data_IF_177433303164
#
_entry.id   IF_177433303164
#
_cell.length_a   1.000
_cell.length_b   1.000
_cell.length_c   1.000
_cell.angle_alpha   90.00
_cell.angle_beta   90.00
_cell.angle_gamma   90.00
#
_symmetry.space_group_name_H-M   'P 1'
#
loop_
_entity.id
_entity.type
_entity.pdbx_description
1 polymer ?
#
# COMPACT_ATOMS: atom_id res chain seq x y z
N UNK A 1 -20.92 18.88 40.63
CA UNK A 1 -19.71 18.75 39.59
C UNK A 1 -20.15 18.17 38.26
N UNK A 2 -20.21 19.10 37.09
CA UNK A 2 -20.91 18.35 36.20
C UNK A 2 -20.52 17.38 35.08
N UNK A 3 -20.86 16.51 35.23
CA UNK A 3 -20.48 15.72 34.36
C UNK A 3 -21.01 15.90 32.16
N UNK A 4 -21.57 17.46 32.60
CA UNK A 4 -21.92 17.48 31.60
C UNK A 4 -20.20 18.49 30.40
N UNK A 5 -19.68 18.69 31.48
CA UNK A 5 -18.59 19.36 30.91
C UNK A 5 -17.47 18.38 30.82
N UNK A 6 -17.19 17.28 30.98
CA UNK A 6 -15.98 15.95 31.13
C UNK A 6 -16.66 15.83 29.69
N UNK A 7 -18.42 15.48 29.24
CA UNK A 7 -18.47 15.34 27.71
C UNK A 7 -18.39 16.32 27.05
N UNK A 8 -17.99 17.25 27.02
CA UNK A 8 -17.39 18.35 26.21
C UNK A 8 -16.43 18.70 26.03
N UNK A 9 -15.30 18.29 26.98
CA UNK A 9 -14.15 18.78 27.18
C UNK A 9 -13.76 17.44 26.18
N UNK A 10 -13.85 16.35 26.14
CA UNK A 10 -13.58 14.75 25.43
C UNK A 10 -13.85 14.91 23.97
N UNK A 11 -15.28 15.41 23.71
CA UNK A 11 -15.33 15.34 22.34
C UNK A 11 -14.43 16.41 21.95
N UNK A 12 -13.75 17.39 22.08
CA UNK A 12 -12.95 18.73 22.14
C UNK A 12 -11.29 18.17 21.60
N UNK A 13 -11.43 16.92 22.84
CA UNK A 13 -9.98 16.23 22.76
C UNK A 13 -9.52 14.75 22.08
N UNK A 14 -10.84 14.23 21.62
CA UNK A 14 -11.50 13.17 20.81
C UNK A 14 -10.35 12.94 19.21
N UNK A 15 -9.37 12.07 19.79
CA UNK A 15 -8.76 11.73 18.32
C UNK A 15 -8.99 10.57 18.12
N UNK A 16 -9.53 10.20 17.00
CA UNK A 16 -10.58 9.55 15.69
C UNK A 16 -11.08 8.46 16.33
N UNK A 17 -10.12 7.53 17.41
CA UNK A 17 -11.02 6.58 18.07
C UNK A 17 -12.03 6.68 19.34
N UNK A 18 -11.98 7.82 19.50
CA UNK A 18 -13.40 8.44 20.61
C UNK A 18 -14.40 8.43 19.36
N UNK A 19 -14.49 8.84 18.71
CA UNK A 19 -15.83 9.43 17.48
C UNK A 19 -16.21 8.32 17.01
N UNK A 20 -15.22 7.11 16.64
CA UNK A 20 -15.64 5.48 16.54
C UNK A 20 -16.49 5.02 17.74
N UNK A 21 -16.20 5.43 18.72
CA UNK A 21 -16.91 4.62 19.75
C UNK A 21 -17.74 5.20 19.94
N UNK A 22 -17.91 6.75 19.91
CA UNK A 22 -19.35 6.99 20.13
C UNK A 22 -20.31 6.54 19.38
N UNK A 23 -20.10 6.58 17.91
CA UNK A 23 -20.95 5.94 16.93
C UNK A 23 -21.37 4.50 17.16
N UNK A 24 -20.25 3.84 17.56
CA UNK A 24 -20.65 2.21 18.35
C UNK A 24 -22.10 2.40 19.18
N UNK A 25 -21.56 3.55 20.47
CA UNK A 25 -22.26 3.65 21.82
C UNK A 25 -23.70 4.08 21.55
N UNK A 26 -23.66 5.47 20.24
CA UNK A 26 -24.83 5.78 19.82
C UNK A 26 -25.84 4.75 19.14
N UNK A 27 -24.93 3.63 18.27
CA UNK A 27 -26.13 2.40 17.74
C UNK A 27 -26.21 1.64 18.76
N UNK A 28 -25.74 1.56 20.07
CA UNK A 28 -26.59 0.30 21.28
C UNK A 28 -27.56 0.98 21.68
N UNK A 29 -27.30 2.62 21.98
CA UNK A 29 -28.72 3.35 22.81
C UNK A 29 -30.01 2.60 22.74
N UNK A 30 -30.40 2.26 23.48
CA UNK A 30 -32.31 2.12 23.40
C UNK A 30 -33.54 3.01 23.62
N UNK A 31 -34.21 3.38 22.55
CA UNK A 31 -34.86 4.61 22.59
C UNK A 31 -34.07 5.63 22.21
N UNK A 32 -33.91 5.60 20.96
CA UNK A 32 -33.16 6.67 19.79
C UNK A 32 -34.57 8.01 19.49
N UNK A 33 -33.80 9.04 19.55
CA UNK A 33 -34.71 9.94 19.02
C UNK A 33 -34.71 10.14 17.60
N UNK A 34 -34.98 10.40 16.72
CA UNK A 34 -34.98 10.85 15.25
C UNK A 34 -34.10 10.72 14.49
N UNK A 35 -32.93 12.12 15.16
CA UNK A 35 -31.88 12.46 14.42
C UNK A 35 -30.83 11.91 14.73
N UNK A 36 -30.86 10.64 16.50
CA UNK A 36 -30.20 9.93 16.69
C UNK A 36 -29.45 8.56 15.84
N UNK A 37 -30.79 8.33 15.35
CA UNK A 37 -31.13 7.31 14.51
C UNK A 37 -30.70 7.22 13.24
N UNK A 38 -31.18 8.38 13.06
CA UNK A 38 -30.31 8.47 11.25
C UNK A 38 -28.92 8.76 11.48
N UNK A 39 -28.37 9.25 12.11
CA UNK A 39 -26.81 9.70 12.66
C UNK A 39 -26.10 8.30 13.10
N UNK A 40 -26.98 7.24 13.50
CA UNK A 40 -26.30 6.00 13.75
C UNK A 40 -26.67 4.99 12.36
N UNK A 41 -27.69 5.09 11.66
CA UNK A 41 -27.47 4.83 10.02
C UNK A 41 -26.18 5.24 9.51
N UNK A 42 -25.85 6.95 9.45
CA UNK A 42 -24.91 7.35 8.56
C UNK A 42 -23.36 6.67 9.72
N UNK A 43 -23.46 6.86 10.78
CA UNK A 43 -22.39 6.64 10.97
C UNK A 43 -21.96 4.55 10.65
N UNK A 44 -22.63 3.99 10.65
CA UNK A 44 -22.34 2.32 10.71
C UNK A 44 -22.55 2.32 8.83
N UNK A 45 -23.02 3.10 8.04
CA UNK A 45 -22.87 2.98 6.33
C UNK A 45 -21.33 3.45 6.06
N UNK A 46 -21.37 4.77 6.40
CA UNK A 46 -19.84 5.15 6.53
C UNK A 46 -18.70 4.08 6.95
N UNK A 47 -19.04 3.67 8.65
CA UNK A 47 -17.65 2.95 8.77
C UNK A 47 -17.38 1.55 8.31
N UNK A 48 -18.65 1.19 8.02
CA UNK A 48 -18.74 -0.59 6.80
C UNK A 48 -18.27 -0.51 5.22
N UNK A 49 -18.62 1.11 4.88
CA UNK A 49 -17.98 1.25 3.45
C UNK A 49 -16.63 1.67 3.44
N UNK A 50 -16.39 1.84 4.62
CA UNK A 50 -14.73 2.67 4.87
C UNK A 50 -14.14 1.07 5.03
N UNK A 51 -14.58 0.62 5.77
CA UNK A 51 -13.70 -1.29 6.26
C UNK A 51 -13.63 -1.83 5.21
N UNK A 52 -14.50 -2.00 3.88
CA UNK A 52 -14.47 -2.83 2.96
C UNK A 52 -13.60 -2.13 2.00
N UNK A 53 -13.67 -0.75 1.46
CA UNK A 53 -12.51 -0.08 0.68
C UNK A 53 -11.33 -0.80 1.33
N UNK A 54 -10.64 -0.49 2.76
CA UNK A 54 -9.64 -0.76 3.12
C UNK A 54 -9.12 -2.27 3.01
N UNK A 55 -9.77 -3.11 3.38
CA UNK A 55 -10.09 -4.77 3.10
C UNK A 55 -9.79 -4.63 1.37
N UNK A 56 -10.58 -4.15 0.57
CA UNK A 56 -10.18 -4.58 -0.95
C UNK A 56 -8.68 -3.92 -1.60
N UNK A 57 -8.23 -2.95 -0.64
CA UNK A 57 -7.04 -2.20 -1.04
C UNK A 57 -5.87 -3.07 -0.32
N UNK A 58 -6.15 -3.78 0.94
CA UNK A 58 -5.17 -4.94 1.61
C UNK A 58 -5.31 -6.16 0.40
N UNK A 59 -5.98 -6.71 0.21
CA UNK A 59 -6.57 -7.50 -1.00
C UNK A 59 -5.13 -7.52 -2.03
N UNK A 60 -5.95 -6.47 -2.86
CA UNK A 60 -5.05 -6.05 -4.11
C UNK A 60 -3.74 -6.07 -3.67
N UNK A 61 -3.30 -5.12 -2.65
CA UNK A 61 -1.65 -5.08 -2.40
C UNK A 61 -0.58 -6.24 -1.87
N UNK A 62 -1.73 -7.32 -1.41
CA UNK A 62 -1.66 -8.60 -0.82
C UNK A 62 -0.77 -9.20 -2.18
N UNK A 63 -2.41 -9.27 -3.34
CA UNK A 63 -2.04 -9.83 -4.46
C UNK A 63 -0.63 -9.42 -5.38
N UNK A 64 -0.53 -8.04 -5.06
CA UNK A 64 0.46 -7.07 -6.30
C UNK A 64 1.86 -6.97 -5.88
N UNK A 65 2.36 -7.51 -4.26
CA UNK A 65 3.13 -8.00 -3.60
C UNK A 65 3.56 -9.60 -3.64
N UNK A 66 2.66 -10.13 -4.28
CA UNK A 66 2.63 -11.37 -4.51
C UNK A 66 3.40 -11.55 -5.84
N UNK A 67 2.52 -10.79 -7.07
CA UNK A 67 2.98 -10.72 -8.58
C UNK A 67 4.08 -10.00 -8.13
N UNK A 68 4.84 -9.06 -7.27
CA UNK A 68 6.40 -8.68 -7.40
C UNK A 68 7.03 -9.31 -7.03
N UNK A 69 7.08 -10.30 -6.03
CA UNK A 69 7.93 -11.39 -5.76
C UNK A 69 8.13 -12.44 -6.47
N UNK A 70 6.80 -12.97 -7.03
CA UNK A 70 6.80 -14.10 -8.02
C UNK A 70 8.22 -14.07 -9.01
N UNK A 71 8.25 -13.04 -9.71
CA UNK A 71 9.90 -13.25 -10.87
C UNK A 71 10.90 -12.60 -10.06
N UNK A 72 11.14 -12.85 -9.24
CA UNK A 72 12.25 -12.54 -8.68
C UNK A 72 12.76 -13.22 -8.13
N UNK A 73 12.26 -14.93 -8.25
CA UNK A 73 12.80 -16.09 -7.55
C UNK A 73 12.87 -16.67 -9.32
N UNK A 74 12.72 -16.73 -9.97
CA UNK A 74 12.40 -17.52 -11.47
C UNK A 74 13.72 -17.62 -12.51
N UNK A 75 14.97 -16.46 -12.10
CA UNK A 75 15.97 -16.45 -13.33
C UNK A 75 17.02 -17.10 -12.03
N UNK A 76 17.50 -17.03 -10.91
CA UNK A 76 18.41 -16.83 -9.88
C UNK A 76 19.08 -18.66 -9.58
N UNK A 77 20.08 -18.70 -10.03
CA UNK A 77 20.08 -20.61 -9.21
C UNK A 77 20.09 -20.15 -8.08
N UNK A 78 19.78 -21.26 -6.88
CA UNK A 78 19.16 -21.32 -5.60
C UNK A 78 20.64 -21.20 -4.69
N UNK A 79 21.59 -21.81 -5.58
CA UNK A 79 22.54 -21.57 -4.79
C UNK A 79 23.63 -21.38 -5.57
N UNK A 80 24.21 -19.90 -5.13
CA UNK A 80 25.57 -19.66 -5.61
C UNK A 80 26.02 -19.04 -4.58
N UNK A 81 27.36 -18.87 -4.72
CA UNK A 81 28.39 -18.08 -3.94
C UNK A 81 28.66 -16.70 -3.93
N UNK A 82 28.64 -16.29 -5.20
CA UNK A 82 28.85 -15.22 -5.86
C UNK A 82 27.92 -14.50 -6.96
N UNK A 83 28.08 -13.53 -7.72
CA UNK A 83 27.31 -12.74 -8.53
C UNK A 83 28.31 -11.56 -9.04
N UNK A 84 28.32 -11.65 -10.25
CA UNK A 84 29.35 -10.18 -11.24
C UNK A 84 28.55 -9.92 -12.36
N UNK A 85 28.67 -8.93 -12.73
CA UNK A 85 28.08 -8.13 -14.07
C UNK A 85 28.90 -8.45 -15.10
N UNK A 86 28.96 -8.98 -15.76
CA UNK A 86 29.82 -8.92 -17.27
C UNK A 86 29.10 -7.90 -18.97
N UNK A 87 29.65 -7.95 -19.92
CA UNK A 87 29.02 -7.40 -21.03
C UNK A 87 28.97 -8.48 -21.83
N UNK A 88 28.57 -8.27 -23.15
CA UNK A 88 28.61 -8.95 -24.59
C UNK A 88 29.59 -7.77 -25.27
N UNK A 89 30.09 -8.50 -25.83
CA UNK A 89 31.88 -7.81 -26.48
C UNK A 89 32.19 -9.15 -27.60
N UNK A 90 31.93 -8.55 -28.83
CA UNK A 90 32.15 -9.54 -29.71
C UNK A 90 31.59 -10.99 -29.41
N UNK A 91 30.65 -11.05 -29.29
CA UNK A 91 29.76 -12.56 -29.41
C UNK A 91 30.40 -13.16 -27.88
N UNK A 92 30.87 -12.75 -27.35
CA UNK A 92 31.52 -13.05 -26.05
C UNK A 92 30.83 -12.59 -24.59
N UNK A 93 30.55 -13.22 -23.42
CA UNK A 93 30.85 -12.28 -22.20
C UNK A 93 31.71 -11.78 -21.65
N UNK A 94 32.35 -10.84 -21.68
CA UNK A 94 33.63 -10.59 -21.05
C UNK A 94 32.90 -9.88 -19.81
N UNK A 95 33.68 -10.52 -18.69
CA UNK A 95 33.73 -9.95 -17.31
C UNK A 95 34.92 -10.01 -16.23
N UNK A 96 34.82 -9.62 -15.06
CA UNK A 96 36.46 -9.55 -14.07
C UNK A 96 36.00 -9.78 -13.24
N UNK A 97 37.34 -10.83 -12.59
CA UNK A 97 37.23 -11.55 -11.65
C UNK A 97 38.68 -11.72 -10.98
N UNK A 98 38.98 -10.69 -10.44
CA UNK A 98 40.30 -10.54 -10.13
C UNK A 98 40.99 -10.11 -11.64
N UNK A 99 41.08 -10.76 -12.83
CA UNK A 99 41.37 -10.64 -14.36
C UNK A 99 40.30 -10.62 -15.05
N UNK A 100 40.48 -10.14 -16.16
CA UNK A 100 39.73 -10.08 -17.19
C UNK A 100 39.29 -11.34 -17.81
N UNK A 101 38.01 -11.96 -18.26
CA UNK A 101 37.70 -13.42 -18.46
C UNK A 101 36.83 -13.30 -19.82
N UNK A 102 36.86 -13.87 -20.83
CA UNK A 102 35.65 -14.03 -21.64
C UNK A 102 34.78 -15.32 -22.11
N UNK A 103 33.81 -15.88 -21.36
CA UNK A 103 33.03 -16.98 -21.44
C UNK A 103 31.84 -16.86 -22.95
N UNK A 104 31.75 -17.74 -23.79
CA UNK A 104 30.87 -17.81 -24.55
C UNK A 104 29.24 -18.11 -24.00
N UNK A 105 28.40 -16.92 -24.24
CA UNK A 105 26.76 -17.28 -23.82
C UNK A 105 26.17 -18.70 -23.70
N UNK A 106 27.00 -19.58 -24.69
CA UNK A 106 26.41 -20.80 -25.02
C UNK A 106 26.58 -21.62 -23.74
N UNK A 107 27.63 -21.27 -23.50
CA UNK A 107 28.02 -22.46 -22.23
C UNK A 107 27.85 -21.98 -20.76
N UNK A 108 26.94 -21.21 -20.72
CA UNK A 108 25.75 -21.07 -19.63
C UNK A 108 24.65 -21.25 -20.25
N UNK A 109 24.05 -22.04 -21.32
CA UNK A 109 22.46 -22.02 -21.56
C UNK A 109 21.83 -20.22 -22.06
N UNK A 110 22.89 -19.59 -22.55
CA UNK A 110 22.35 -18.15 -23.46
C UNK A 110 22.57 -18.36 -24.83
N UNK A 111 22.47 -17.82 -25.77
CA UNK A 111 22.11 -17.48 -26.94
C UNK A 111 23.20 -16.61 -27.69
N UNK A 112 24.08 -16.45 -27.93
CA UNK A 112 24.84 -15.38 -28.55
C UNK A 112 23.75 -14.23 -29.44
N UNK A 113 22.98 -15.10 -30.47
CA UNK A 113 22.07 -14.18 -31.27
C UNK A 113 21.29 -13.15 -30.50
N UNK A 114 20.54 -13.54 -29.49
CA UNK A 114 19.34 -12.95 -28.84
C UNK A 114 20.36 -11.72 -27.86
N UNK A 115 21.38 -11.73 -27.65
CA UNK A 115 22.18 -10.67 -27.16
C UNK A 115 23.34 -9.98 -27.45
N UNK A 116 22.55 -8.79 -28.04
CA UNK A 116 23.07 -7.45 -28.71
C UNK A 116 24.32 -7.05 -28.13
N UNK A 117 25.84 -6.69 -28.87
CA UNK A 117 26.74 -6.52 -27.88
C UNK A 117 26.60 -5.23 -27.12
N UNK A 118 27.40 -5.03 -26.04
CA UNK A 118 26.80 -4.17 -24.94
C UNK A 118 25.69 -4.52 -24.32
N UNK A 119 24.78 -5.73 -24.48
CA UNK A 119 24.05 -6.04 -23.34
C UNK A 119 24.64 -7.02 -21.61
N UNK A 120 24.21 -5.84 -20.42
CA UNK A 120 24.75 -6.49 -19.55
C UNK A 120 23.95 -8.21 -18.99
N UNK A 121 24.80 -8.85 -18.65
CA UNK A 121 24.88 -9.78 -18.26
C UNK A 121 24.99 -10.22 -16.66
N UNK A 122 24.39 -10.84 -15.68
CA UNK A 122 24.33 -11.49 -14.45
C UNK A 122 25.25 -12.68 -14.50
N UNK A 123 26.28 -12.75 -14.24
CA UNK A 123 26.97 -14.32 -14.05
C UNK A 123 26.65 -14.99 -12.57
N UNK A 124 26.64 -16.18 -12.47
CA UNK A 124 26.13 -16.89 -11.22
C UNK A 124 27.32 -17.67 -11.20
N UNK A 125 28.11 -17.57 -9.94
CA UNK A 125 29.53 -18.16 -9.19
C UNK A 125 29.07 -19.52 -8.46
N UNK A 126 29.71 -20.53 -8.32
CA UNK A 126 29.56 -21.67 -6.99
C UNK A 126 30.67 -21.47 -6.49
N UNK A 127 30.95 -21.86 -5.13
CA UNK A 127 31.94 -21.84 -4.27
C UNK A 127 33.13 -22.01 -4.67
N UNK A 128 33.36 -22.89 -5.70
CA UNK A 128 34.64 -22.87 -6.31
C UNK A 128 34.90 -21.88 -7.60
N UNK A 129 34.24 -20.72 -7.50
CA UNK A 129 34.64 -19.97 -8.85
C UNK A 129 34.21 -19.93 -10.35
N UNK A 130 33.32 -20.99 -10.40
CA UNK A 130 33.21 -21.39 -11.97
C UNK A 130 31.59 -20.99 -12.00
N UNK A 131 31.23 -20.57 -13.25
CA UNK A 131 30.41 -20.13 -14.14
C UNK A 131 29.28 -21.16 -13.90
N UNK A 132 28.07 -20.47 -13.26
CA UNK A 132 27.15 -21.69 -13.23
C UNK A 132 26.02 -21.31 -14.10
N UNK A 133 25.61 -19.72 -14.33
CA UNK A 133 24.71 -19.85 -14.43
C UNK A 133 24.65 -18.38 -15.19
N UNK A 134 24.07 -18.00 -16.14
CA UNK A 134 23.81 -15.54 -16.29
C UNK A 134 22.82 -16.12 -16.76
N UNK A 135 22.35 -14.17 -16.44
CA UNK A 135 21.10 -13.78 -17.21
C UNK A 135 21.23 -12.72 -17.64
N UNK A 136 20.12 -11.92 -18.51
CA UNK A 136 20.47 -10.65 -19.21
C UNK A 136 20.01 -9.99 -18.36
N UNK A 137 20.55 -8.87 -17.43
CA UNK A 137 20.70 -7.99 -16.52
C UNK A 137 19.79 -6.63 -17.22
N UNK A 138 19.75 -6.43 -18.23
CA UNK A 138 18.92 -5.14 -18.80
C UNK A 138 17.37 -5.84 -19.18
N UNK A 139 17.27 -6.84 -19.34
CA UNK A 139 15.59 -7.54 -19.69
C UNK A 139 15.20 -7.66 -17.93
N UNK A 140 15.88 -8.23 -16.95
CA UNK A 140 15.70 -8.27 -15.61
C UNK A 140 15.23 -6.90 -15.01
N UNK A 141 16.01 -6.16 -15.08
CA UNK A 141 15.85 -4.47 -15.21
C UNK A 141 14.73 -3.65 -15.31
N UNK A 142 14.44 -4.14 -16.82
CA UNK A 142 13.36 -3.54 -17.45
C UNK A 142 11.94 -3.92 -17.03
N UNK A 143 12.13 -5.56 -16.76
CA UNK A 143 10.81 -6.24 -15.91
C UNK A 143 10.37 -5.57 -14.46
N UNK A 144 12.06 -5.39 -13.73
CA UNK A 144 11.18 -4.95 -12.36
C UNK A 144 11.02 -3.72 -12.33
N UNK A 145 11.88 -3.15 -13.08
CA UNK A 145 10.78 -1.60 -13.84
C UNK A 145 9.49 -1.24 -14.00
N UNK A 146 9.08 -2.30 -14.89
CA UNK A 146 7.44 -2.25 -14.99
C UNK A 146 6.76 -2.55 -13.83
N UNK A 147 7.18 -3.48 -13.39
CA UNK A 147 6.42 -3.98 -11.76
C UNK A 147 6.01 -2.76 -11.13
N UNK A 148 7.80 -2.08 -10.39
CA UNK A 148 7.38 -1.18 -9.65
C UNK A 148 6.59 -0.05 -10.37
N UNK A 149 6.57 0.51 -11.90
CA UNK A 149 6.14 1.48 -12.20
C UNK A 149 4.33 0.82 -11.87
N UNK A 150 3.40 -0.60 -12.02
CA UNK A 150 2.77 -0.76 -12.22
C UNK A 150 2.34 -0.62 -10.63
N UNK A 151 3.16 -0.97 -9.71
CA UNK A 151 3.03 -0.40 -8.62
C UNK A 151 2.41 0.74 -8.11
N UNK A 152 3.15 1.65 -8.58
CA UNK A 152 3.34 3.34 -8.45
C UNK A 152 1.90 3.49 -9.15
N UNK A 153 1.13 3.16 -10.12
CA UNK A 153 0.09 3.47 -10.44
C UNK A 153 -0.93 2.66 -9.81
N UNK A 154 -1.04 1.68 -9.25
CA UNK A 154 -1.89 1.09 -8.41
C UNK A 154 -2.02 1.85 -7.05
N UNK A 155 -1.13 2.30 -6.67
CA UNK A 155 -0.89 2.83 -4.91
C UNK A 155 -1.35 4.54 -5.51
N UNK A 156 -0.83 5.29 -6.47
CA UNK A 156 -1.54 6.21 -6.98
C UNK A 156 -2.88 6.40 -7.17
N UNK A 157 -3.41 5.17 -7.80
CA UNK A 157 -4.86 5.24 -7.82
C UNK A 157 -5.60 5.22 -6.58
N UNK A 158 -5.45 4.13 -5.71
CA UNK A 158 -5.85 3.53 -4.43
C UNK A 158 -5.70 5.24 -3.69
N UNK A 159 -4.75 5.92 -3.31
CA UNK A 159 -4.80 7.14 -2.77
C UNK A 159 -5.88 8.23 -3.33
N UNK A 160 -6.07 8.52 -4.88
CA UNK A 160 -7.11 9.10 -5.60
C UNK A 160 -8.33 8.65 -4.96
N UNK A 161 -8.77 7.32 -5.00
CA UNK A 161 -9.64 6.79 -3.95
C UNK A 161 -10.72 7.26 -3.16
N UNK A 162 -9.19 7.22 -2.49
CA UNK A 162 -9.73 8.02 -0.57
C UNK A 162 -9.96 8.77 -0.46
N UNK A 163 -9.16 9.65 -1.34
CA UNK A 163 -9.65 11.13 -1.56
C UNK A 163 -11.26 11.39 -1.71
N UNK A 164 -11.46 10.95 -3.25
CA UNK A 164 -12.96 10.80 -3.83
C UNK A 164 -14.03 10.52 -2.60
N UNK A 165 -13.77 9.01 -1.90
CA UNK A 165 -14.29 8.62 -1.62
C UNK A 165 -14.36 9.54 0.08
N UNK A 166 -13.27 10.12 0.07
CA UNK A 166 -14.01 10.79 1.58
C UNK A 166 -14.22 12.13 1.34
N UNK A 167 -14.30 12.84 0.13
CA UNK A 167 -15.52 14.12 -0.19
C UNK A 167 -16.35 13.61 -0.19
N UNK A 168 -16.65 12.20 -0.90
CA UNK A 168 -18.21 12.10 -1.19
C UNK A 168 -19.09 11.45 0.01
N UNK A 169 -18.42 10.47 0.87
CA UNK A 169 -18.57 10.51 2.39
C UNK A 169 -19.15 11.56 3.10
N UNK A 170 -18.08 12.28 3.09
CA UNK A 170 -18.64 13.91 4.14
C UNK A 170 -19.59 14.00 3.44
N UNK A 171 -20.02 14.94 2.03
CA UNK A 171 -21.08 15.88 1.17
C UNK A 171 -22.55 14.75 1.58
N UNK A 172 -22.45 13.05 1.79
CA UNK A 172 -23.39 12.25 1.57
C UNK A 172 -24.05 11.79 2.77
N UNK A 173 -22.97 10.64 3.03
CA UNK A 173 -23.93 10.22 3.81
C UNK A 173 -23.33 10.65 5.79
N UNK A 174 -22.07 11.30 5.72
CA UNK A 174 -21.66 11.66 7.05
C UNK A 174 -22.59 13.02 7.39
N UNK A 175 -23.58 13.36 6.80
CA UNK A 175 -23.63 14.54 6.74
C UNK A 175 -24.71 14.82 8.66
N UNK A 176 -25.16 13.54 8.45
CA UNK A 176 -26.02 13.37 9.43
C UNK A 176 -25.17 13.22 11.23
N UNK A 177 -24.52 12.21 10.39
CA UNK A 177 -23.66 11.90 11.97
C UNK A 177 -22.62 13.60 12.40
N UNK A 178 -21.97 13.93 11.37
CA UNK A 178 -21.57 15.77 11.68
C UNK A 178 -22.82 16.40 11.99
N UNK A 179 -23.93 16.43 11.45
CA UNK A 179 -24.62 17.25 12.46
C UNK A 179 -25.13 16.95 13.56
N UNK A 180 -24.93 15.55 14.04
CA UNK A 180 -25.44 15.82 15.35
C UNK A 180 -23.99 15.08 16.41
N UNK A 181 -22.89 15.37 15.84
CA UNK A 181 -21.85 15.27 16.52
C UNK A 181 -21.66 17.42 16.71
N UNK A 182 -22.46 17.63 15.64
CA UNK A 182 -22.10 19.26 16.45
C UNK A 182 -23.37 19.75 17.27
N UNK A 183 -24.27 19.36 17.15
CA UNK A 183 -25.60 19.47 18.05
C UNK A 183 -25.34 18.84 19.57
N UNK A 184 -24.54 18.10 19.33
CA UNK A 184 -23.95 17.60 21.08
C UNK A 184 -22.36 18.58 21.21
N UNK A 185 -21.72 19.24 20.57
CA UNK A 185 -20.59 19.75 20.86
C UNK A 185 -21.30 21.67 21.19
N UNK A 186 -22.57 21.91 20.37
CA UNK A 186 -23.40 23.04 20.52
C UNK A 186 -23.95 23.19 22.26
N UNK A 187 -24.66 22.29 22.30
CA UNK A 187 -25.75 21.88 23.68
C UNK A 187 -24.69 22.06 24.65
N UNK A 188 -23.56 21.67 24.55
CA UNK A 188 -22.23 22.33 26.07
C UNK A 188 -22.30 23.54 26.02
N UNK A 189 -23.28 24.79 25.55
CA UNK A 189 -22.46 25.63 25.25
C UNK A 189 -23.68 26.57 25.88
N UNK A 190 -24.63 25.91 26.13
CA UNK A 190 -25.85 27.24 26.60
C UNK A 190 -25.54 28.02 27.58
N UNK A 191 -25.63 29.48 27.80
CA UNK A 191 -25.16 30.45 28.83
C UNK A 191 -26.25 30.09 29.77
N UNK A 192 -25.75 30.52 31.41
CA UNK A 192 -26.50 30.43 32.31
C UNK A 192 -27.95 31.39 32.26
N UNK A 193 -29.13 31.12 32.43
CA UNK A 193 -29.91 32.03 32.28
C UNK A 193 -29.91 33.19 33.49
N UNK A 194 -30.17 34.53 32.72
CA UNK A 194 -30.38 35.21 34.00
C UNK A 194 -30.57 35.17 35.28
N UNK A 195 -30.43 35.66 36.68
CA UNK A 195 -31.07 35.79 37.59
C UNK A 195 -32.55 36.71 37.67
N UNK A 196 -33.68 36.00 38.10
CA UNK A 196 -34.63 36.42 38.62
C UNK A 196 -34.66 37.62 39.31
#
# INVERSE_FOLDING_TARGET
MSKSNDLTLRIRAARGLDVVRLGFRLNKKPNKTEEESMAAKAFLKTFWSTLGIVLLFTALLFALTGYVMAGVSSGRPKNYAESRTGRMENGQIRYVKNELYYIAPEAIGLSADALPDGTRICLYFDENGHVIAGENADDRSRETERRVILVGIVVGAMAITLLVFSIVAGKTFGKPWIRWLKSIGDAGSVPPLPPA
#
